data_IF_248972685738
#
_entry.id   IF_248972685738
#
_cell.length_a   1.000
_cell.length_b   1.000
_cell.length_c   1.000
_cell.angle_alpha   90.00
_cell.angle_beta   90.00
_cell.angle_gamma   90.00
#
_symmetry.space_group_name_H-M   'P 1'
#
loop_
_entity.id
_entity.type
_entity.pdbx_description
1 polymer ?
#
# COMPACT_ATOMS: atom_id res chain seq x y z
N UNK A 1 8.28 7.50 21.81
CA UNK A 1 7.69 7.67 20.84
C UNK A 1 8.45 6.68 19.34
N UNK A 2 8.65 5.85 18.82
CA UNK A 2 8.94 5.35 17.94
C UNK A 2 8.23 6.00 16.89
N UNK A 3 8.72 7.11 16.63
CA UNK A 3 8.25 7.38 14.87
C UNK A 3 8.65 6.00 13.73
N UNK A 4 7.43 4.94 14.10
CA UNK A 4 7.42 4.43 12.65
C UNK A 4 7.78 5.05 11.37
N UNK A 5 9.29 5.29 10.70
CA UNK A 5 9.10 5.79 9.76
C UNK A 5 8.19 5.00 8.71
N UNK A 6 7.27 5.29 8.44
CA UNK A 6 6.27 5.09 7.29
C UNK A 6 7.16 5.80 5.61
N UNK A 7 7.47 5.06 4.99
CA UNK A 7 8.33 5.70 3.67
C UNK A 7 7.50 6.02 2.49
N UNK A 8 7.44 7.60 1.75
CA UNK A 8 6.45 7.45 0.95
C UNK A 8 6.10 6.63 -0.23
N UNK A 9 5.39 6.72 -0.72
CA UNK A 9 4.99 5.80 -2.01
C UNK A 9 5.93 6.14 -2.95
N UNK A 10 6.64 4.74 -3.43
CA UNK A 10 7.89 5.13 -4.48
C UNK A 10 7.44 4.70 -5.63
N UNK A 11 8.06 5.74 -6.36
CA UNK A 11 7.51 5.62 -8.01
C UNK A 11 8.60 4.70 -9.35
N UNK A 12 9.58 4.84 -8.18
CA UNK A 12 10.91 3.82 -8.61
C UNK A 12 10.38 2.74 -9.23
N UNK A 13 10.65 1.91 -10.36
CA UNK A 13 10.39 1.08 -10.56
C UNK A 13 11.26 -0.17 -9.89
N UNK A 14 12.27 0.04 -9.86
CA UNK A 14 13.32 -0.68 -9.29
C UNK A 14 13.76 -1.25 -7.66
N UNK A 15 12.70 0.17 -6.95
CA UNK A 15 12.44 0.33 -5.85
C UNK A 15 11.91 -1.23 -5.29
N UNK A 16 12.50 -1.85 -3.77
CA UNK A 16 11.29 -2.82 -3.67
C UNK A 16 9.97 -3.18 -2.85
N UNK A 17 9.62 -1.79 -3.28
CA UNK A 17 8.17 -1.38 -2.60
C UNK A 17 7.39 -1.27 -3.62
N UNK A 18 7.57 -0.99 -4.94
CA UNK A 18 7.34 -0.08 -6.00
C UNK A 18 5.96 -0.98 -6.07
N UNK A 19 6.10 -2.22 -6.27
CA UNK A 19 4.87 -2.92 -7.04
C UNK A 19 3.74 -2.83 -6.13
N UNK A 20 3.98 -2.42 -4.84
CA UNK A 20 2.70 -2.52 -3.41
C UNK A 20 2.29 -1.18 -3.68
N UNK A 21 3.25 0.27 -3.75
CA UNK A 21 3.16 0.94 -3.98
C UNK A 21 2.21 1.65 -5.31
N UNK A 22 2.56 1.00 -6.38
CA UNK A 22 1.40 1.14 -7.68
C UNK A 22 0.06 0.89 -6.91
N UNK A 23 -0.06 -0.30 -6.78
CA UNK A 23 -1.43 -1.25 -6.10
C UNK A 23 -2.49 -0.08 -5.57
N UNK A 24 -1.41 0.46 -4.30
CA UNK A 24 -1.58 1.34 -3.26
C UNK A 24 -2.32 2.72 -4.23
N UNK A 25 -1.45 3.35 -5.07
CA UNK A 25 -1.78 4.10 -6.13
C UNK A 25 -3.07 3.84 -6.83
N UNK A 26 -3.35 2.45 -7.61
CA UNK A 26 -4.56 2.53 -8.66
C UNK A 26 -5.80 2.29 -6.84
N UNK A 27 -5.32 1.54 -6.23
CA UNK A 27 -6.81 1.39 -5.38
C UNK A 27 -7.40 3.27 -4.82
N UNK A 28 -5.93 3.81 -4.71
CA UNK A 28 -6.80 5.62 -4.31
C UNK A 28 -7.35 6.00 -5.31
N UNK A 29 -7.05 6.00 -6.51
CA UNK A 29 -7.88 6.28 -8.09
C UNK A 29 -9.20 5.60 -7.81
N UNK A 30 -9.06 4.45 -7.64
CA UNK A 30 -10.38 3.78 -8.08
C UNK A 30 -11.76 4.10 -6.55
N UNK A 31 -10.73 4.46 -5.80
CA UNK A 31 -11.76 5.00 -4.17
C UNK A 31 -12.20 6.55 -4.81
N UNK A 32 -11.42 7.71 -5.35
CA UNK A 32 -11.34 8.30 -5.87
C UNK A 32 -12.27 8.67 -7.27
N UNK A 33 -12.11 7.97 -7.75
CA UNK A 33 -13.58 7.50 -8.83
C UNK A 33 -14.88 7.43 -8.32
N UNK A 34 -14.92 6.38 -7.63
CA UNK A 34 -15.89 5.71 -6.88
C UNK A 34 -16.55 7.26 -6.17
N UNK A 35 -16.11 8.12 -5.74
CA UNK A 35 -16.31 9.13 -4.53
C UNK A 35 -16.82 10.35 -5.67
N UNK A 36 -15.88 10.50 -6.69
CA UNK A 36 -17.19 11.76 -7.84
C UNK A 36 -18.34 10.95 -8.07
N UNK A 37 -18.01 9.58 -8.64
CA UNK A 37 -19.59 9.01 -8.87
C UNK A 37 -20.74 9.02 -8.28
N UNK A 38 -20.29 8.98 -6.85
CA UNK A 38 -21.48 9.46 -6.20
C UNK A 38 -22.03 11.00 -6.23
N UNK A 39 -21.20 11.82 -6.50
CA UNK A 39 -22.10 12.94 -6.51
C UNK A 39 -22.95 13.17 -7.87
N UNK A 40 -23.00 12.20 -8.56
CA UNK A 40 -23.99 12.05 -9.96
C UNK A 40 -24.75 10.79 -9.78
N UNK A 41 -24.90 10.20 -8.87
CA UNK A 41 -25.45 9.22 -8.97
C UNK A 41 -27.11 9.13 -8.11
N UNK A 42 -28.26 8.66 -8.87
CA UNK A 42 -29.17 8.56 -8.32
C UNK A 42 -29.64 7.38 -7.61
N UNK A 43 -29.37 6.50 -7.48
CA UNK A 43 -29.11 5.72 -6.13
C UNK A 43 -28.06 5.90 -5.03
N UNK A 44 -28.24 6.55 -3.86
CA UNK A 44 -27.51 6.28 -3.04
C UNK A 44 -27.12 5.20 -2.00
N UNK A 45 -27.81 4.44 -2.05
CA UNK A 45 -26.77 2.95 -1.40
C UNK A 45 -26.05 2.76 -1.99
N UNK A 46 -26.42 2.31 -3.99
CA UNK A 46 -25.48 1.33 -4.38
C UNK A 46 -24.32 2.02 -4.22
N UNK A 47 -24.29 3.70 -4.26
CA UNK A 47 -23.10 4.21 -4.51
C UNK A 47 -22.02 4.27 -3.14
N UNK A 48 -23.03 4.17 -2.01
CA UNK A 48 -22.40 3.52 -0.44
C UNK A 48 -21.45 2.67 -0.57
N UNK A 49 -22.49 1.51 -1.20
CA UNK A 49 -21.94 0.06 -1.07
C UNK A 49 -20.12 0.20 -2.07
N UNK A 50 -20.42 0.57 -3.27
CA UNK A 50 -19.20 1.24 -4.20
C UNK A 50 -18.11 1.77 -3.19
N UNK A 51 -18.10 2.95 -2.86
CA UNK A 51 -17.50 3.81 -1.92
C UNK A 51 -16.87 2.96 -0.64
N UNK A 52 -17.57 1.96 -0.08
CA UNK A 52 -16.88 0.88 0.77
C UNK A 52 -16.22 -0.51 0.27
N UNK A 53 -16.20 -0.77 -0.65
CA UNK A 53 -15.91 -1.86 -1.22
C UNK A 53 -14.24 -0.90 -2.01
N UNK A 54 -14.73 -0.11 -2.10
CA UNK A 54 -13.25 1.26 -2.58
C UNK A 54 -12.25 0.84 -1.42
N UNK A 55 -12.97 1.32 -0.11
CA UNK A 55 -12.05 1.78 0.98
C UNK A 55 -11.15 0.35 1.30
N UNK A 56 -12.34 -0.28 1.31
CA UNK A 56 -11.87 -2.10 1.87
C UNK A 56 -10.89 -2.61 0.95
N UNK A 57 -10.61 -2.12 -0.62
CA UNK A 57 -9.68 -2.19 -1.46
C UNK A 57 -8.47 -1.63 -1.23
N UNK A 58 -8.47 -0.39 -0.84
CA UNK A 58 -7.17 0.27 -0.73
C UNK A 58 -6.53 -0.46 0.99
N UNK A 59 -7.47 -0.29 2.35
CA UNK A 59 -6.82 -0.69 3.32
C UNK A 59 -6.38 -2.28 2.95
N UNK A 60 -6.54 -2.97 2.14
CA UNK A 60 -6.25 -4.52 1.57
C UNK A 60 -4.60 -4.15 0.92
N UNK A 61 -4.51 -3.30 0.36
CA UNK A 61 -3.10 -2.72 -0.50
C UNK A 61 -2.23 -2.21 0.40
N UNK A 62 -3.09 -1.28 1.56
CA UNK A 62 -1.80 -0.71 2.55
C UNK A 62 -1.32 -1.85 3.37
N UNK A 63 -1.97 -3.14 3.76
CA UNK A 63 -1.84 -3.89 4.44
C UNK A 63 -0.44 -5.18 3.68
N UNK A 64 -1.07 -4.91 2.67
CA UNK A 64 0.39 -6.01 1.78
C UNK A 64 1.57 -5.17 1.83
N UNK A 65 1.50 -3.62 1.93
CA UNK A 65 2.63 -3.14 1.39
C UNK A 65 3.04 -3.37 2.98
N UNK A 66 2.49 -2.81 4.27
CA UNK A 66 3.27 -3.23 5.34
C UNK A 66 3.65 -4.57 5.53
N UNK A 67 3.19 -5.79 5.27
CA UNK A 67 3.76 -7.07 4.96
C UNK A 67 5.20 -7.31 4.06
N UNK A 68 5.17 -6.30 3.08
CA UNK A 68 6.29 -6.31 2.22
C UNK A 68 7.25 -5.56 2.83
N UNK A 69 7.51 -4.82 3.84
CA UNK A 69 8.36 -3.77 4.59
C UNK A 69 8.36 -4.39 5.46
N UNK A 70 7.74 -5.77 6.31
CA UNK A 70 8.22 -6.64 7.34
C UNK A 70 8.99 -7.84 6.71
N UNK A 71 9.20 -8.63 5.31
CA UNK A 71 9.71 -9.02 4.89
C UNK A 71 11.13 -8.66 4.30
N UNK A 72 10.98 -7.39 3.96
CA UNK A 72 11.65 -7.13 3.56
C UNK A 72 13.43 -6.75 4.97
N UNK A 73 12.53 -6.20 6.23
CA UNK A 73 13.20 -5.84 7.41
C UNK A 73 14.25 -7.50 7.32
N UNK A 74 12.66 -8.78 7.21
CA UNK A 74 13.07 -9.33 8.00
C UNK A 74 14.89 -10.51 7.06
N UNK A 75 14.81 -9.75 5.72
CA UNK A 75 15.87 -10.28 4.57
C UNK A 75 17.27 -9.28 4.69
N UNK A 76 16.67 -8.09 4.89
CA UNK A 76 18.28 -7.82 5.18
C UNK A 76 18.88 -8.03 6.72
N UNK A 77 18.19 -8.16 7.47
CA UNK A 77 18.72 -8.84 8.98
C UNK A 77 19.42 -10.00 8.58
N UNK A 78 18.70 -11.00 7.72
CA UNK A 78 19.62 -12.06 7.59
C UNK A 78 20.85 -12.32 6.47
N UNK A 79 20.81 -11.22 5.59
CA UNK A 79 21.72 -10.70 4.99
C UNK A 79 23.20 -9.90 5.56
N UNK A 80 22.52 -9.23 6.54
CA UNK A 80 23.58 -8.56 7.57
C UNK A 80 24.11 -9.70 8.12
N UNK A 81 23.61 -10.94 8.53
CA UNK A 81 24.42 -12.21 9.53
C UNK A 81 25.70 -12.74 8.65
N UNK A 82 25.91 -12.34 7.23
CA UNK A 82 26.90 -13.23 6.81
C UNK A 82 28.76 -12.69 6.67
N UNK A 83 28.44 -11.61 6.51
CA UNK A 83 29.94 -10.48 6.49
C UNK A 83 30.63 -10.38 7.64
N UNK A 84 30.56 -10.43 8.78
CA UNK A 84 31.13 -10.35 10.50
C UNK A 84 32.04 -11.36 10.34
N UNK A 85 32.39 -12.31 9.84
CA UNK A 85 32.79 -13.23 10.04
C UNK A 85 34.25 -14.21 9.17
N UNK A 86 34.61 -12.66 8.40
CA UNK A 86 35.95 -13.35 7.65
C UNK A 86 36.55 -11.69 7.64
N UNK A 87 37.22 -11.34 8.37
CA UNK A 87 38.97 -10.93 8.76
C UNK A 87 38.91 -10.67 9.96
#
# INVERSE_FOLDING_TARGET
MTKSYDPPLTTNPHAPLYRADKAIKAAQQRLDAAIDAKRHHTSQNLAHEVIKEAREGLKKSELLRVLRIRELAQNAAQAGGTGSDML
#
